data_IF_881757371344
#
_entry.id   IF_881757371344
#
_cell.length_a   1.000
_cell.length_b   1.000
_cell.length_c   1.000
_cell.angle_alpha   90.00
_cell.angle_beta   90.00
_cell.angle_gamma   90.00
#
_symmetry.space_group_name_H-M   'P 1'
#
loop_
_entity.id
_entity.type
_entity.pdbx_description
1 polymer ?
#
# COMPACT_ATOMS: atom_id res chain seq x y z
N UNK A 1 12.28 3.11 11.37
CA UNK A 1 11.27 2.55 11.98
C UNK A 1 10.38 2.82 11.52
N UNK A 2 9.62 1.52 11.16
CA UNK A 2 8.08 1.64 10.61
C UNK A 2 6.94 2.03 12.03
N UNK A 3 6.40 2.76 11.90
CA UNK A 3 5.58 2.75 12.86
C UNK A 3 3.93 1.99 12.48
N UNK A 4 3.87 0.95 12.62
CA UNK A 4 2.59 0.26 12.73
C UNK A 4 1.20 1.07 13.65
N UNK A 5 0.20 1.63 13.03
CA UNK A 5 -0.45 2.03 13.20
C UNK A 5 -1.51 0.81 13.32
N UNK A 6 -1.61 0.11 14.41
CA UNK A 6 -2.97 -1.05 13.79
C UNK A 6 -3.97 -0.14 14.01
N UNK A 7 -4.78 -0.11 12.55
CA UNK A 7 -5.99 0.38 12.62
C UNK A 7 -7.35 -0.12 13.01
N UNK A 8 -7.54 -0.15 14.38
CA UNK A 8 -8.92 -0.87 14.49
C UNK A 8 -9.98 -0.19 14.43
N UNK A 9 -11.04 -0.83 13.79
CA UNK A 9 -12.41 -0.31 13.59
C UNK A 9 -13.22 1.40 14.66
N UNK A 10 -12.15 1.79 15.43
CA UNK A 10 -12.42 2.66 16.18
C UNK A 10 -11.64 4.02 15.26
N UNK A 11 -10.82 3.86 14.49
CA UNK A 11 -10.31 4.96 13.79
C UNK A 11 -11.33 6.10 12.78
N UNK A 12 -11.07 7.05 13.41
CA UNK A 12 -11.93 8.31 12.70
C UNK A 12 -11.61 9.70 11.81
N UNK A 13 -10.39 9.57 11.76
CA UNK A 13 -9.49 10.08 10.91
C UNK A 13 -10.11 10.87 9.34
N UNK A 14 -11.15 10.01 9.05
CA UNK A 14 -11.52 9.64 7.59
C UNK A 14 -12.70 10.18 7.61
N UNK A 15 -13.02 11.70 7.16
CA UNK A 15 -14.46 12.06 6.76
C UNK A 15 -15.16 11.06 5.70
N UNK A 16 -16.01 10.45 5.99
CA UNK A 16 -16.86 9.38 5.39
C UNK A 16 -16.23 8.13 5.64
N UNK A 17 -16.42 7.67 6.42
CA UNK A 17 -16.17 5.74 6.17
C UNK A 17 -17.31 5.47 5.31
N UNK A 18 -16.75 4.93 4.22
CA UNK A 18 -17.67 4.00 3.09
C UNK A 18 -17.58 2.77 3.85
N UNK A 19 -18.93 2.52 3.71
CA UNK A 19 -19.87 1.03 3.94
C UNK A 19 -18.88 0.04 2.98
N UNK A 20 -18.39 0.23 2.20
CA UNK A 20 -17.97 -1.02 1.21
C UNK A 20 -16.44 -1.18 0.79
N UNK A 21 -15.70 -0.41 1.94
CA UNK A 21 -14.35 -0.46 1.73
C UNK A 21 -13.62 -0.93 2.91
N UNK A 22 -12.71 -1.80 3.12
CA UNK A 22 -11.81 -2.18 4.45
C UNK A 22 -10.65 -1.16 3.84
N UNK A 23 -9.98 -0.47 4.92
CA UNK A 23 -9.00 -0.04 4.78
C UNK A 23 -7.61 0.33 5.63
N UNK A 24 -6.38 0.41 5.06
CA UNK A 24 -5.39 0.08 5.47
C UNK A 24 -4.32 1.56 5.27
N UNK A 25 -3.39 2.14 6.28
CA UNK A 25 -2.49 3.07 5.81
C UNK A 25 -1.32 3.13 6.81
N UNK A 26 -0.31 3.59 5.78
CA UNK A 26 0.68 3.67 6.23
C UNK A 26 1.76 5.17 5.59
N UNK A 27 2.76 5.58 7.15
CA UNK A 27 3.41 6.33 6.08
C UNK A 27 4.65 5.89 6.23
N UNK A 28 5.87 6.36 5.07
CA UNK A 28 6.38 5.98 4.79
C UNK A 28 8.00 6.92 4.74
N UNK A 29 9.10 6.76 5.16
CA UNK A 29 10.19 7.48 5.02
C UNK A 29 11.46 6.92 3.76
N UNK A 30 11.97 8.01 3.01
CA UNK A 30 12.33 7.03 1.52
C UNK A 30 13.85 7.89 1.92
N UNK A 31 14.31 8.53 2.30
CA UNK A 31 15.36 9.40 2.40
C UNK A 31 16.14 8.29 2.55
N UNK A 32 16.24 7.05 3.26
CA UNK A 32 17.68 6.43 3.36
C UNK A 32 17.32 5.02 2.22
N UNK A 33 15.81 4.96 2.12
CA UNK A 33 16.24 3.65 0.99
C UNK A 33 14.70 3.47 0.54
N UNK A 34 14.53 2.80 -0.52
CA UNK A 34 12.96 2.61 -1.30
C UNK A 34 12.52 1.49 -0.43
N UNK A 35 11.11 1.56 -0.31
CA UNK A 35 10.40 0.65 0.06
C UNK A 35 9.33 -0.22 -1.08
N UNK A 36 9.60 -1.47 -1.18
CA UNK A 36 8.19 -2.45 -2.34
C UNK A 36 7.01 -2.59 -1.74
N UNK A 37 5.88 -2.00 -2.25
CA UNK A 37 5.24 -2.30 -2.48
C UNK A 37 4.58 -3.60 -3.24
N UNK A 38 3.91 -4.91 -2.62
CA UNK A 38 3.73 -6.14 -3.11
C UNK A 38 1.83 -5.63 -2.90
N UNK A 39 1.53 -6.23 -4.06
CA UNK A 39 -0.01 -6.37 -4.41
C UNK A 39 0.01 -7.69 -5.07
N UNK A 40 -1.70 -8.72 -4.08
CA UNK A 40 -1.92 -9.68 -5.00
C UNK A 40 -2.53 -9.80 -6.26
N UNK A 41 -3.05 -10.86 -6.84
CA UNK A 41 -3.98 -10.72 -7.59
C UNK A 41 -5.04 -10.99 -6.75
N UNK A 42 -5.82 -9.62 -7.27
CA UNK A 42 -7.25 -9.22 -6.66
C UNK A 42 -8.69 -10.08 -7.34
N UNK A 43 -8.22 -10.57 -8.20
CA UNK A 43 -9.38 -11.66 -9.36
C UNK A 43 -10.16 -10.88 -9.37
N UNK A 44 -9.98 -9.50 -10.67
CA UNK A 44 -10.82 -8.29 -10.77
C UNK A 44 -11.90 -7.70 -9.25
N UNK A 45 -11.35 -7.93 -8.29
CA UNK A 45 -11.91 -6.99 -7.60
C UNK A 45 -11.24 -5.77 -7.17
N UNK A 46 -11.97 -4.65 -6.86
CA UNK A 46 -11.46 -3.63 -7.09
C UNK A 46 -10.94 -3.00 -5.42
N UNK A 47 -9.63 -2.53 -5.89
CA UNK A 47 -8.38 -2.38 -5.11
C UNK A 47 -7.96 -0.92 -5.67
N UNK A 48 -7.43 -0.62 -4.00
CA UNK A 48 -6.52 1.02 -4.65
C UNK A 48 -5.23 1.23 -3.58
N UNK A 49 -4.15 1.09 -4.15
CA UNK A 49 -3.15 2.11 -2.73
C UNK A 49 -3.15 3.70 -3.48
N UNK A 50 -3.37 4.36 -2.82
CA UNK A 50 -3.38 5.90 -3.13
C UNK A 50 -2.01 6.18 -2.15
N UNK A 51 -1.22 6.85 -3.08
CA UNK A 51 0.22 7.29 -2.04
C UNK A 51 0.23 8.94 -2.16
N UNK A 52 0.18 9.62 -1.52
CA UNK A 52 0.02 11.06 -0.86
C UNK A 52 1.69 11.59 -0.58
N UNK A 53 2.27 12.79 -1.04
CA UNK A 53 3.34 13.28 -0.55
C UNK A 53 2.92 13.91 0.50
N UNK A 54 4.36 14.45 1.18
CA UNK A 54 4.17 15.28 2.49
C UNK A 54 2.96 16.58 2.66
N UNK A 55 2.49 16.67 1.42
CA UNK A 55 1.62 18.14 1.39
C UNK A 55 -0.08 17.35 0.93
N UNK A 56 0.17 16.26 0.85
CA UNK A 56 -1.21 15.14 0.59
C UNK A 56 -1.29 15.65 -0.82
N UNK A 57 -0.81 15.55 -1.91
CA UNK A 57 -1.24 15.43 -3.37
C UNK A 57 -1.04 14.41 -3.73
N UNK A 58 -1.72 13.69 -3.91
CA UNK A 58 -1.90 12.46 -4.98
C UNK A 58 -0.90 12.35 -5.79
N UNK A 59 0.44 11.36 -6.04
CA UNK A 59 1.52 11.60 -6.95
C UNK A 59 1.52 10.05 -7.46
N UNK A 60 0.60 9.03 -7.34
CA UNK A 60 0.72 7.66 -8.04
C UNK A 60 -0.71 7.28 -6.82
N UNK A 61 -0.97 6.01 -7.70
CA UNK A 61 -2.33 5.19 -7.13
C UNK A 61 -1.73 3.69 -8.21
N UNK A 62 -1.55 2.73 -7.11
CA UNK A 62 -1.61 1.35 -7.54
C UNK A 62 -2.92 0.62 -7.44
N UNK A 63 -3.35 -0.31 -8.55
CA UNK A 63 -5.21 -0.69 -8.46
C UNK A 63 -5.74 -0.79 -9.35
N UNK A 64 -7.36 -1.27 -9.39
CA UNK A 64 -7.52 -1.78 -10.63
C UNK A 64 -7.90 -1.26 -11.51
N UNK A 65 -7.71 -0.05 -11.48
CA UNK A 65 -7.67 1.08 -13.02
C UNK A 65 -6.37 1.45 -13.06
N UNK A 66 -5.53 1.54 -12.48
CA UNK A 66 -4.21 2.13 -12.89
C UNK A 66 -3.34 1.11 -13.23
N UNK A 67 -3.10 0.10 -12.64
CA UNK A 67 -2.59 -1.10 -13.16
C UNK A 67 -2.79 -2.58 -13.04
N UNK A 68 -4.50 -2.23 -12.81
CA UNK A 68 -4.79 -3.78 -13.27
C UNK A 68 -5.20 -4.80 -12.16
N UNK A 69 -5.47 -5.71 -12.14
CA UNK A 69 -5.67 -7.01 -10.56
C UNK A 69 -4.86 -7.85 -10.36
N UNK A 70 -4.01 -7.98 -11.10
CA UNK A 70 -2.63 -8.87 -11.55
C UNK A 70 -1.99 -8.14 -9.99
N UNK A 71 -1.53 -9.65 -9.73
CA UNK A 71 0.30 -9.50 -8.56
C UNK A 71 1.07 -8.63 -9.10
N UNK A 72 1.80 -7.69 -8.08
CA UNK A 72 2.43 -6.77 -8.97
C UNK A 72 3.52 -6.72 -8.10
N UNK A 73 4.78 -5.82 -7.88
CA UNK A 73 5.74 -5.27 -6.71
C UNK A 73 6.14 -3.60 -7.87
N UNK A 74 6.44 -2.86 -6.73
CA UNK A 74 6.60 -1.53 -6.97
C UNK A 74 7.28 -1.14 -6.05
N UNK A 75 8.36 -0.06 -6.56
CA UNK A 75 9.72 0.10 -5.35
C UNK A 75 9.03 1.55 -5.60
N UNK A 76 8.62 2.26 -4.24
CA UNK A 76 8.25 3.52 -4.08
C UNK A 76 9.58 3.85 -3.72
N UNK A 77 9.98 4.99 -4.16
CA UNK A 77 11.52 5.84 -3.74
C UNK A 77 11.55 7.43 -3.72
N UNK A 78 12.72 8.11 -2.53
CA UNK A 78 12.47 9.24 -2.69
C UNK A 78 12.67 9.86 -3.79
N UNK A 79 12.93 11.52 -4.03
CA UNK A 79 12.84 12.28 -4.70
C UNK A 79 14.58 11.75 -5.16
N UNK A 80 15.49 11.97 -4.42
CA UNK A 80 17.22 12.48 -4.17
C UNK A 80 17.38 10.42 -4.68
N UNK A 81 16.36 9.67 -4.21
CA UNK A 81 17.20 7.84 -4.90
C UNK A 81 17.36 7.88 -6.46
N UNK A 82 19.01 7.23 -6.63
CA UNK A 82 20.25 7.53 -7.49
C UNK A 82 20.19 5.83 -7.71
N UNK A 83 19.82 5.25 -7.30
CA UNK A 83 20.31 3.73 -7.43
C UNK A 83 19.53 2.86 -8.29
N UNK A 84 20.28 1.87 -8.26
CA UNK A 84 19.66 0.95 -9.13
C UNK A 84 18.45 -0.46 -8.29
N UNK A 85 17.41 -0.35 -8.96
CA UNK A 85 16.20 -2.02 -8.61
C UNK A 85 16.71 -2.64 -9.35
N UNK A 86 16.34 -3.94 -8.44
CA UNK A 86 16.31 -5.43 -8.79
C UNK A 86 15.50 -5.26 -10.49
N UNK A 87 15.60 -6.04 -11.15
CA UNK A 87 14.99 -6.35 -12.57
C UNK A 87 13.34 -7.02 -12.07
N UNK A 88 12.42 -6.06 -12.71
CA UNK A 88 10.79 -6.41 -12.78
C UNK A 88 10.60 -5.17 -11.67
N UNK A 89 10.86 -4.74 -10.71
CA UNK A 89 10.17 -3.81 -10.18
C UNK A 89 9.98 -2.27 -10.74
N UNK A 90 9.15 -2.14 -10.60
CA UNK A 90 8.60 -0.76 -11.24
C UNK A 90 8.76 0.63 -10.29
N UNK A 91 9.45 1.30 -10.42
CA UNK A 91 10.22 2.43 -9.70
C UNK A 91 8.46 3.66 -9.73
N UNK A 92 8.01 4.27 -8.64
CA UNK A 92 7.38 5.51 -8.45
C UNK A 92 7.80 6.26 -7.48
N UNK A 93 8.30 7.34 -7.98
CA UNK A 93 8.89 7.99 -7.49
C UNK A 93 7.97 9.16 -6.75
N UNK A 94 8.30 9.20 -5.06
CA UNK A 94 7.81 10.56 -4.70
C UNK A 94 8.42 11.21 -4.66
N UNK A 95 7.41 12.75 -4.39
CA UNK A 95 7.79 14.32 -4.95
C UNK A 95 8.82 14.70 -3.58
N UNK A 96 8.49 13.69 -2.08
CA UNK A 96 9.19 14.21 -1.16
C UNK A 96 9.52 12.87 -0.03
N UNK A 97 10.22 12.76 0.64
CA UNK A 97 10.99 11.82 1.49
C UNK A 97 9.82 11.59 2.45
N UNK A 98 9.17 11.98 2.68
CA UNK A 98 7.53 11.32 3.32
C UNK A 98 6.85 11.13 2.15
N UNK A 99 6.00 9.81 2.44
CA UNK A 99 4.88 9.37 1.69
C UNK A 99 3.78 8.52 2.60
N UNK A 100 2.38 9.30 2.37
CA UNK A 100 1.33 8.73 3.34
C UNK A 100 0.88 8.00 1.81
N UNK A 101 0.53 6.40 2.37
CA UNK A 101 -0.31 5.77 1.54
C UNK A 101 -1.50 5.14 1.75
N UNK A 102 -2.89 4.97 1.34
CA UNK A 102 -3.94 4.47 1.99
C UNK A 102 -4.64 2.93 0.96
N UNK A 103 -4.41 2.04 1.97
CA UNK A 103 -5.20 1.04 0.84
C UNK A 103 -6.45 0.68 1.04
N UNK A 104 -7.39 0.27 0.02
CA UNK A 104 -8.83 0.33 0.08
C UNK A 104 -8.65 -1.14 -0.93
N UNK A 105 -9.99 -2.13 -0.01
CA UNK A 105 -10.29 -3.51 -0.81
C UNK A 105 -11.95 -2.95 -0.60
N UNK A 106 -12.90 -3.54 -1.93
CA UNK A 106 -13.83 -3.30 -2.23
C UNK A 106 -14.55 -4.58 -1.31
N UNK A 107 -15.59 -3.75 -0.46
CA UNK A 107 -16.31 -5.39 0.39
C UNK A 107 -17.90 -5.15 -0.61
N UNK A 108 -18.45 -6.09 -0.93
CA UNK A 108 -19.41 -6.25 -0.93
C UNK A 108 -20.76 -5.98 -0.01
N UNK A 109 -20.59 -6.19 1.32
CA UNK A 109 -21.64 -5.62 2.27
C UNK A 109 -20.73 -6.89 3.50
N UNK A 110 -21.24 -7.57 4.44
CA UNK A 110 -20.83 -7.79 5.69
C UNK A 110 -20.48 -9.52 5.39
N UNK A 111 -21.04 -10.30 4.24
CA UNK A 111 -20.86 -11.75 4.22
C UNK A 111 -19.35 -11.69 3.00
N UNK A 112 -18.55 -10.27 2.92
CA UNK A 112 -17.55 -10.33 1.80
C UNK A 112 -16.67 -9.84 2.96
N UNK A 113 -16.91 -9.32 4.18
CA UNK A 113 -15.71 -8.31 4.45
C UNK A 113 -14.51 -8.99 5.01
N UNK A 114 -14.78 -10.34 5.15
CA UNK A 114 -13.65 -11.36 5.64
C UNK A 114 -12.59 -11.61 4.52
N UNK A 115 -13.27 -11.82 3.26
CA UNK A 115 -12.41 -11.87 2.32
C UNK A 115 -12.25 -10.88 1.70
N UNK A 116 -12.37 -9.48 1.63
CA UNK A 116 -11.68 -8.38 1.56
C UNK A 116 -10.55 -7.96 2.37
N UNK A 117 -10.50 -8.01 3.44
CA UNK A 117 -9.62 -7.95 4.82
C UNK A 117 -8.65 -9.26 4.21
N UNK A 118 -9.19 -10.26 4.05
CA UNK A 118 -7.62 -11.62 3.56
C UNK A 118 -7.20 -10.79 2.43
N UNK A 119 -7.71 -9.85 1.34
CA UNK A 119 -6.72 -9.63 0.30
C UNK A 119 -6.27 -8.07 0.91
N UNK A 120 -6.46 -7.53 1.72
CA UNK A 120 -5.50 -5.91 2.30
C UNK A 120 -5.02 -6.68 2.62
N UNK A 121 -5.18 -7.68 3.81
CA UNK A 121 -3.85 -8.64 4.37
C UNK A 121 -2.39 -8.36 3.45
N UNK A 122 -2.63 -9.38 2.29
CA UNK A 122 -1.59 -9.72 1.59
C UNK A 122 -0.80 -8.08 0.62
N UNK A 123 -1.31 -7.23 1.02
CA UNK A 123 -0.81 -5.85 0.33
C UNK A 123 0.48 -5.69 1.67
N UNK A 124 1.25 -5.84 1.24
CA UNK A 124 2.74 -5.78 2.08
C UNK A 124 3.91 -4.44 1.42
N UNK A 125 4.32 -3.74 2.60
CA UNK A 125 5.04 -3.38 2.44
C UNK A 125 6.73 -3.61 2.71
N UNK A 126 8.03 -3.46 2.11
CA UNK A 126 9.11 -3.99 2.82
C UNK A 126 10.34 -3.03 1.92
N UNK A 127 10.93 -2.95 3.02
CA UNK A 127 12.07 -2.09 2.71
C UNK A 127 12.87 -2.90 1.72
N UNK A 128 13.52 -2.19 0.60
CA UNK A 128 14.57 -2.90 0.19
C UNK A 128 15.78 -3.23 0.46
N UNK A 129 16.26 -4.50 0.57
CA UNK A 129 17.14 -5.00 1.09
C UNK A 129 16.88 -5.50 2.66
N UNK A 130 16.09 -5.97 2.59
CA UNK A 130 15.10 -6.62 4.17
C UNK A 130 14.17 -7.59 3.74
N UNK A 131 14.03 -8.97 4.07
CA UNK A 131 12.76 -9.64 4.14
C UNK A 131 11.74 -9.66 4.51
N UNK A 132 11.15 -9.85 4.33
CA UNK A 132 9.51 -9.33 4.58
C UNK A 132 9.23 -9.70 6.00
N UNK A 133 9.10 -9.29 6.87
CA UNK A 133 8.86 -9.34 8.44
C UNK A 133 7.22 -9.70 9.08
N UNK A 134 7.32 -10.89 8.34
CA UNK A 134 5.97 -11.84 8.21
C UNK A 134 5.96 -13.68 7.69
N UNK A 135 6.80 -14.27 8.51
CA UNK A 135 6.51 -15.46 8.67
C UNK A 135 5.79 -16.09 10.13
N UNK A 136 4.66 -16.07 10.36
CA UNK A 136 3.70 -16.89 11.02
C UNK A 136 3.93 -18.19 10.24
N UNK A 137 4.57 -19.09 11.03
CA UNK A 137 5.37 -20.01 11.36
C UNK A 137 3.77 -20.89 12.45
N UNK A 138 3.34 -22.18 11.77
CA UNK A 138 2.22 -22.82 12.91
C UNK A 138 1.43 -22.85 12.73
#
# INVERSE_FOLDING_TARGET
MITYANITPEFKDVVTPNVDTVYCAAFLELSQKPVVLSVPDTDDRYYEVQMMDAYTNTFASVGRRTTGTKAGQFAIVGPDWKGVLPSGLKAIKSPTNTAWLVGRVLSKGSHDEEEARRILRQITLTALGHEPAYRKTG
#
